data_IF_002186307027
#
_entry.id   IF_002186307027
#
_cell.length_a   1.000
_cell.length_b   1.000
_cell.length_c   1.000
_cell.angle_alpha   90.00
_cell.angle_beta   90.00
_cell.angle_gamma   90.00
#
_symmetry.space_group_name_H-M   'P 1'
#
loop_
_entity.id
_entity.type
_entity.pdbx_description
1 polymer ?
#
# COMPACT_ATOMS: atom_id res chain seq x y z
N UNK A 1 -28.53 -38.21 -25.41
CA UNK A 1 -28.74 -37.45 -24.35
C UNK A 1 -27.45 -37.67 -23.21
N UNK A 2 -26.40 -38.47 -23.73
CA UNK A 2 -25.20 -38.20 -22.44
C UNK A 2 -24.53 -37.29 -22.75
N UNK A 3 -24.05 -36.61 -23.54
CA UNK A 3 -23.41 -35.17 -24.10
C UNK A 3 -24.01 -33.88 -23.47
N UNK A 4 -25.04 -34.04 -23.57
CA UNK A 4 -25.61 -33.20 -22.73
C UNK A 4 -25.61 -33.10 -21.35
N UNK A 5 -25.63 -34.47 -20.62
CA UNK A 5 -25.81 -35.00 -19.09
C UNK A 5 -24.47 -34.40 -19.02
N UNK A 6 -23.00 -34.80 -19.17
CA UNK A 6 -21.85 -34.74 -19.01
C UNK A 6 -21.77 -32.75 -18.64
N UNK A 7 -22.21 -32.21 -20.32
CA UNK A 7 -21.97 -30.97 -19.73
C UNK A 7 -22.60 -30.26 -18.83
N UNK A 8 -24.25 -30.89 -18.51
CA UNK A 8 -24.75 -30.19 -16.97
C UNK A 8 -23.94 -30.39 -15.99
N UNK A 9 -22.93 -31.39 -15.73
CA UNK A 9 -22.27 -32.07 -14.95
C UNK A 9 -21.22 -30.94 -14.74
N UNK A 10 -20.18 -30.49 -15.34
CA UNK A 10 -19.18 -29.70 -15.73
C UNK A 10 -19.61 -28.43 -15.02
N UNK A 11 -20.85 -28.01 -15.32
CA UNK A 11 -21.52 -26.35 -15.42
C UNK A 11 -21.91 -26.69 -13.43
N UNK A 12 -22.16 -27.79 -12.44
CA UNK A 12 -22.95 -27.89 -11.64
C UNK A 12 -22.58 -27.28 -10.17
N UNK A 13 -21.08 -26.69 -10.64
CA UNK A 13 -20.17 -26.29 -9.26
C UNK A 13 -20.06 -24.60 -9.88
N UNK A 14 -20.40 -24.31 -11.12
CA UNK A 14 -20.27 -23.16 -11.61
C UNK A 14 -21.48 -22.19 -11.07
N UNK A 15 -22.42 -23.11 -11.27
CA UNK A 15 -24.13 -22.93 -10.64
C UNK A 15 -24.48 -22.57 -9.37
N UNK A 16 -23.61 -23.74 -8.62
CA UNK A 16 -23.65 -23.69 -7.12
C UNK A 16 -23.23 -22.00 -6.52
N UNK A 17 -22.21 -22.03 -7.09
CA UNK A 17 -21.70 -20.21 -6.76
C UNK A 17 -21.97 -19.91 -6.97
N UNK A 18 -22.92 -19.51 -7.97
CA UNK A 18 -24.12 -18.41 -8.57
C UNK A 18 -22.65 -17.76 -9.97
N UNK A 19 -21.98 -18.66 -10.36
CA UNK A 19 -21.28 -17.49 -11.37
C UNK A 19 -21.16 -18.13 -12.76
N UNK A 20 -22.44 -18.72 -13.23
CA UNK A 20 -22.86 -18.77 -14.45
C UNK A 20 -22.76 -17.99 -15.34
N UNK A 21 -22.18 -18.30 -16.68
CA UNK A 21 -22.35 -17.22 -17.87
C UNK A 21 -23.52 -17.39 -18.31
N UNK A 22 -24.17 -15.94 -18.43
CA UNK A 22 -25.60 -15.87 -18.87
C UNK A 22 -26.27 -16.58 -20.23
N UNK A 23 -25.24 -17.01 -20.90
CA UNK A 23 -25.63 -17.93 -22.07
C UNK A 23 -25.99 -19.40 -21.84
N UNK A 24 -25.62 -19.89 -20.39
CA UNK A 24 -25.72 -21.09 -19.42
C UNK A 24 -27.22 -20.95 -18.06
N UNK A 25 -27.67 -20.01 -18.21
CA UNK A 25 -28.34 -19.63 -16.73
C UNK A 25 -29.78 -20.64 -16.84
N UNK A 26 -30.55 -21.08 -18.05
CA UNK A 26 -31.31 -21.88 -18.25
C UNK A 26 -31.31 -22.98 -18.27
N UNK A 27 -30.23 -23.37 -19.24
CA UNK A 27 -29.53 -24.38 -19.39
C UNK A 27 -29.60 -25.84 -17.92
N UNK A 28 -29.33 -25.13 -16.64
CA UNK A 28 -28.55 -26.04 -15.81
C UNK A 28 -29.73 -26.16 -15.18
N UNK A 29 -30.45 -25.48 -14.31
CA UNK A 29 -31.61 -25.19 -13.99
C UNK A 29 -32.83 -26.25 -14.36
N UNK A 30 -33.24 -26.03 -15.69
CA UNK A 30 -34.17 -27.12 -16.64
C UNK A 30 -33.68 -28.46 -16.80
N UNK A 31 -32.34 -28.73 -17.03
CA UNK A 31 -32.00 -30.09 -17.06
C UNK A 31 -31.81 -31.00 -15.15
N UNK A 32 -31.60 -30.10 -13.94
CA UNK A 32 -31.96 -30.55 -12.90
C UNK A 32 -33.07 -31.03 -12.55
N UNK A 33 -34.10 -29.91 -12.80
CA UNK A 33 -35.74 -30.79 -12.90
C UNK A 33 -36.36 -32.05 -14.03
N UNK A 34 -35.11 -32.81 -14.38
CA UNK A 34 -35.41 -33.79 -15.12
C UNK A 34 -34.29 -34.92 -15.02
N UNK A 35 -33.36 -34.33 -13.98
CA UNK A 35 -32.06 -35.49 -13.82
C UNK A 35 -31.83 -35.77 -12.14
N UNK A 36 -32.59 -36.72 -11.41
CA UNK A 36 -32.35 -36.37 -9.89
C UNK A 36 -31.03 -37.17 -9.84
N UNK A 37 -30.15 -37.62 -10.48
CA UNK A 37 -28.58 -37.76 -9.56
C UNK A 37 -27.83 -36.37 -9.88
N UNK A 38 -27.92 -35.52 -11.21
CA UNK A 38 -27.38 -34.04 -10.60
C UNK A 38 -27.92 -33.34 -10.26
N UNK A 39 -29.26 -32.92 -10.32
CA UNK A 39 -30.28 -32.39 -8.70
C UNK A 39 -29.20 -32.69 -7.33
N UNK A 40 -29.33 -34.11 -7.05
CA UNK A 40 -28.62 -34.34 -5.44
C UNK A 40 -27.43 -34.02 -5.64
N UNK A 41 -26.14 -34.05 -6.63
CA UNK A 41 -24.75 -33.08 -6.58
C UNK A 41 -25.26 -32.07 -6.86
N UNK A 42 -26.30 -31.23 -7.08
CA UNK A 42 -26.30 -29.62 -7.02
C UNK A 42 -26.61 -29.37 -5.46
N UNK A 43 -27.63 -30.37 -4.89
CA UNK A 43 -27.38 -30.34 -3.30
C UNK A 43 -26.54 -30.20 -2.33
N UNK A 44 -25.29 -31.00 -2.82
CA UNK A 44 -24.75 -31.14 -1.99
C UNK A 44 -23.70 -30.17 -2.49
N UNK A 45 -22.86 -29.41 -3.39
CA UNK A 45 -22.43 -28.63 -3.94
C UNK A 45 -22.68 -27.47 -3.21
N UNK A 46 -23.95 -27.21 -2.77
CA UNK A 46 -24.92 -26.07 -2.57
C UNK A 46 -24.92 -26.14 -0.99
N UNK A 47 -24.47 -27.15 -0.31
CA UNK A 47 -24.45 -27.89 1.04
C UNK A 47 -22.94 -27.05 1.63
N UNK A 48 -21.73 -27.81 0.97
CA UNK A 48 -20.65 -27.87 1.08
C UNK A 48 -20.30 -26.06 0.91
N UNK A 49 -20.67 -25.33 0.16
CA UNK A 49 -20.54 -23.87 0.20
C UNK A 49 -20.99 -23.32 1.21
N UNK A 50 -22.46 -23.47 1.48
CA UNK A 50 -22.81 -23.45 2.82
C UNK A 50 -21.87 -23.59 4.32
N UNK A 51 -21.79 -24.75 4.39
CA UNK A 51 -20.80 -24.74 5.29
C UNK A 51 -19.34 -24.26 4.94
N UNK A 52 -18.94 -23.49 4.08
CA UNK A 52 -17.21 -22.65 3.79
C UNK A 52 -18.13 -21.07 4.25
N UNK A 53 -19.38 -20.41 3.79
CA UNK A 53 -19.66 -19.89 3.98
C UNK A 53 -19.49 -18.97 5.53
N UNK A 54 -19.97 -20.14 6.15
CA UNK A 54 -20.56 -19.69 7.67
C UNK A 54 -21.85 -19.48 8.03
N UNK A 55 -22.55 -19.35 9.21
CA UNK A 55 -24.13 -19.30 9.47
C UNK A 55 -24.02 -18.22 8.51
N UNK A 56 -25.66 -18.19 7.94
CA UNK A 56 -26.30 -16.37 7.95
C UNK A 56 -26.32 -15.25 8.52
N UNK A 57 -25.67 -14.84 8.38
CA UNK A 57 -25.48 -13.29 9.57
C UNK A 57 -27.27 -12.92 9.32
N UNK A 58 -27.67 -12.81 10.44
CA UNK A 58 -29.29 -12.53 10.61
C UNK A 58 -29.26 -10.71 10.66
N UNK A 59 -30.52 -10.67 9.14
CA UNK A 59 -30.55 -9.74 8.41
C UNK A 59 -30.71 -8.64 8.84
N UNK A 60 -30.74 -8.37 9.88
CA UNK A 60 -30.74 -7.25 10.98
C UNK A 60 -29.70 -6.27 10.67
N UNK A 61 -28.54 -7.02 10.52
CA UNK A 61 -27.03 -6.59 10.62
C UNK A 61 -27.20 -5.71 8.91
N UNK A 62 -26.94 -6.72 8.06
CA UNK A 62 -26.62 -6.07 6.58
C UNK A 62 -27.79 -4.60 6.15
N UNK A 63 -29.21 -4.75 6.63
CA UNK A 63 -29.68 -3.23 6.72
C UNK A 63 -29.40 -2.00 7.62
N UNK A 64 -29.18 -2.31 8.30
CA UNK A 64 -28.52 -1.08 9.50
C UNK A 64 -27.05 -1.06 8.90
N UNK A 65 -25.74 -2.04 8.34
CA UNK A 65 -24.77 -1.58 7.63
C UNK A 65 -24.76 -0.83 6.32
N UNK A 66 -25.86 -1.37 5.38
CA UNK A 66 -26.44 -0.63 4.21
C UNK A 66 -27.02 0.86 4.64
N UNK A 67 -27.63 1.33 5.70
CA UNK A 67 -27.98 2.24 6.15
C UNK A 67 -26.67 3.14 6.87
N UNK A 68 -26.01 2.68 7.51
CA UNK A 68 -24.73 3.55 8.17
C UNK A 68 -23.88 3.46 7.08
N UNK A 69 -23.60 2.70 6.07
CA UNK A 69 -22.80 2.82 5.23
C UNK A 69 -23.17 4.03 3.98
N UNK A 70 -24.48 3.76 3.86
CA UNK A 70 -25.24 4.72 3.10
C UNK A 70 -25.04 6.43 3.31
N UNK A 71 -24.97 6.38 4.93
CA UNK A 71 -25.28 7.52 6.06
C UNK A 71 -23.40 8.32 5.62
N UNK A 72 -23.07 7.07 5.84
CA UNK A 72 -21.23 7.90 6.26
C UNK A 72 -20.79 7.60 4.78
N UNK A 73 -21.11 7.37 3.26
CA UNK A 73 -20.89 7.78 2.43
C UNK A 73 -21.59 9.42 2.17
N UNK A 74 -22.35 9.72 2.39
CA UNK A 74 -23.50 10.81 1.75
C UNK A 74 -22.62 11.96 3.32
N UNK A 75 -22.33 11.88 4.33
CA UNK A 75 -21.09 12.29 5.30
C UNK A 75 -19.96 12.08 4.79
N UNK A 76 -19.25 11.44 4.00
CA UNK A 76 -18.03 11.25 3.65
C UNK A 76 -17.50 12.89 2.70
N UNK A 77 -16.80 13.64 3.01
CA UNK A 77 -16.77 14.88 1.71
C UNK A 77 -16.05 14.30 0.48
N UNK A 78 -16.42 14.55 -0.50
CA UNK A 78 -16.03 14.27 -1.93
C UNK A 78 -14.99 14.25 -1.79
N UNK A 79 -14.17 12.75 -1.96
CA UNK A 79 -12.58 12.88 -2.06
C UNK A 79 -11.95 13.80 -3.37
N UNK A 80 -11.12 14.44 -3.17
CA UNK A 80 -10.34 15.45 -4.25
C UNK A 80 -10.03 14.75 -4.71
N UNK A 81 -10.42 15.44 -5.95
CA UNK A 81 -10.13 14.55 -7.76
C UNK A 81 -8.62 15.14 -8.11
N UNK A 82 -8.11 14.15 -7.81
CA UNK A 82 -6.38 13.75 -8.12
C UNK A 82 -6.22 13.02 -9.24
N UNK A 83 -5.04 12.90 -10.30
CA UNK A 83 -4.49 12.32 -10.89
C UNK A 83 -4.09 11.07 -10.41
N UNK A 84 -3.87 9.80 -10.96
CA UNK A 84 -3.32 8.68 -10.45
C UNK A 84 -2.27 8.48 -10.04
N UNK A 85 -0.93 9.43 -10.35
CA UNK A 85 0.00 9.46 -9.51
C UNK A 85 -0.24 9.91 -7.56
N UNK A 86 -1.52 10.70 -7.52
CA UNK A 86 -1.32 11.47 -6.51
C UNK A 86 -2.60 11.25 -5.73
N UNK A 87 -3.51 9.44 -6.23
CA UNK A 87 -3.97 8.42 -5.62
C UNK A 87 -3.21 7.62 -4.61
N UNK A 88 -2.83 7.25 -4.75
CA UNK A 88 -1.80 6.30 -3.43
C UNK A 88 -1.75 7.34 -2.67
N UNK A 89 -1.11 8.71 -2.32
CA UNK A 89 -1.13 9.83 -1.42
C UNK A 89 -2.69 9.94 -0.95
N UNK A 90 -3.26 10.27 -1.57
CA UNK A 90 -4.47 10.37 -0.94
C UNK A 90 -5.28 9.34 -0.22
N UNK A 91 -5.16 8.20 -0.67
CA UNK A 91 -5.43 7.03 0.40
C UNK A 91 -5.07 6.69 1.59
N UNK A 92 -3.50 6.89 1.34
CA UNK A 92 -2.43 6.48 2.69
C UNK A 92 -3.04 7.62 3.66
N UNK A 93 -3.24 8.85 3.34
CA UNK A 93 -3.49 10.04 4.37
C UNK A 93 -5.21 9.63 5.06
N UNK A 94 -5.87 9.36 3.74
CA UNK A 94 -7.35 9.31 4.43
C UNK A 94 -6.93 7.48 5.48
N UNK A 95 -6.03 6.60 4.98
CA UNK A 95 -6.13 5.69 6.04
C UNK A 95 -6.26 6.10 7.37
N UNK A 96 -4.42 7.00 7.13
CA UNK A 96 -4.18 7.58 8.80
C UNK A 96 -5.34 8.38 9.07
N UNK A 97 -5.45 8.76 8.54
CA UNK A 97 -6.66 9.74 9.78
C UNK A 97 -8.19 9.24 9.98
N UNK A 98 -8.31 8.17 9.39
CA UNK A 98 -9.28 6.71 9.74
C UNK A 98 -8.68 6.07 11.05
N UNK A 99 -7.23 6.35 11.20
CA UNK A 99 -6.49 5.16 12.25
C UNK A 99 -6.94 6.33 13.59
N UNK A 100 -6.24 7.72 13.03
CA UNK A 100 -5.76 8.46 14.33
C UNK A 100 -6.74 8.57 15.37
N UNK A 101 -8.39 8.78 15.03
CA UNK A 101 -9.32 8.12 16.20
C UNK A 101 -8.93 7.22 17.62
N UNK A 102 -8.32 6.23 16.79
CA UNK A 102 -8.35 5.02 17.60
C UNK A 102 -7.05 5.49 18.76
N UNK A 103 -5.73 6.29 18.45
CA UNK A 103 -4.67 6.38 19.35
C UNK A 103 -5.21 7.60 20.90
N UNK A 104 -6.68 7.79 20.69
CA UNK A 104 -6.69 8.48 22.02
C UNK A 104 -7.20 8.06 23.46
N UNK A 105 -6.35 8.89 24.11
CA UNK A 105 -5.77 8.27 25.02
C UNK A 105 -4.42 7.36 24.90
N UNK A 106 -4.05 7.08 24.02
CA UNK A 106 -2.65 6.46 23.79
C UNK A 106 -1.74 6.96 22.82
N UNK A 107 -1.92 8.03 22.98
CA UNK A 107 -0.65 8.88 21.87
C UNK A 107 0.68 8.62 22.56
N UNK A 108 0.69 8.04 23.54
CA UNK A 108 2.26 8.08 23.82
C UNK A 108 2.84 6.44 23.44
N UNK A 109 2.46 5.56 22.65
CA UNK A 109 2.43 4.35 22.88
C UNK A 109 3.39 4.35 21.64
N UNK A 110 4.65 3.70 22.04
CA UNK A 110 5.90 3.08 21.38
C UNK A 110 5.67 2.40 20.15
N UNK A 111 6.20 3.06 19.11
CA UNK A 111 5.85 2.78 17.41
C UNK A 111 6.62 1.70 17.12
N UNK A 112 8.33 3.06 16.30
CA UNK A 112 9.15 2.51 15.90
C UNK A 112 10.34 4.01 15.90
N UNK A 113 11.80 3.48 15.70
CA UNK A 113 12.43 4.40 15.69
C UNK A 113 12.00 4.96 17.34
N UNK A 114 12.20 4.43 18.38
CA UNK A 114 11.65 5.44 19.87
C UNK A 114 10.82 6.48 19.85
N UNK A 115 10.05 6.38 18.59
CA UNK A 115 8.75 7.24 18.31
C UNK A 115 7.41 6.75 19.05
N UNK A 116 6.75 7.31 19.36
CA UNK A 116 5.61 7.48 19.43
C UNK A 116 4.21 7.45 18.62
N UNK A 117 3.46 7.15 18.64
CA UNK A 117 2.03 7.66 17.95
C UNK A 117 2.11 9.10 17.63
N UNK A 118 2.58 9.83 18.51
CA UNK A 118 2.46 11.39 18.24
C UNK A 118 3.85 11.66 17.53
N UNK A 119 4.75 11.31 17.98
CA UNK A 119 6.03 11.66 17.30
C UNK A 119 6.18 11.31 15.69
N UNK A 120 5.71 9.62 15.32
CA UNK A 120 5.34 9.64 14.27
C UNK A 120 4.02 10.29 13.06
N UNK A 121 3.37 10.60 13.62
CA UNK A 121 2.19 11.96 13.24
C UNK A 121 3.37 12.98 12.68
N UNK A 122 4.37 13.59 13.80
CA UNK A 122 5.10 14.48 13.67
C UNK A 122 6.17 14.28 12.73
N UNK A 123 6.50 13.16 12.71
CA UNK A 123 7.81 12.68 11.21
C UNK A 123 6.85 12.90 9.60
N UNK A 124 5.74 12.50 9.79
CA UNK A 124 4.66 12.58 8.64
C UNK A 124 5.25 14.05 8.26
N UNK A 125 4.36 14.63 9.31
CA UNK A 125 4.44 16.23 9.26
C UNK A 125 5.81 17.13 8.72
N UNK A 126 6.53 16.49 9.04
CA UNK A 126 7.99 16.99 8.81
C UNK A 126 8.39 15.93 7.26
N UNK A 127 8.35 14.90 7.21
CA UNK A 127 8.53 14.30 5.67
C UNK A 127 7.54 14.81 4.46
N UNK A 128 6.42 15.32 4.63
CA UNK A 128 6.23 15.78 3.46
C UNK A 128 6.44 17.42 3.42
N UNK A 129 7.32 17.81 3.91
CA UNK A 129 7.54 19.35 3.85
C UNK A 129 8.78 19.47 3.05
N UNK A 130 9.41 18.76 2.22
CA UNK A 130 10.29 18.90 1.14
C UNK A 130 9.57 19.08 0.02
N UNK A 131 8.21 18.39 0.01
CA UNK A 131 7.44 18.01 -1.58
C UNK A 131 6.54 19.53 -1.05
N UNK A 132 6.22 19.90 -0.40
CA UNK A 132 5.39 21.37 0.41
C UNK A 132 5.96 22.68 -0.26
N UNK A 133 7.06 22.67 0.44
CA UNK A 133 7.71 23.68 -0.03
C UNK A 133 8.15 24.01 -1.93
N UNK A 134 8.49 22.53 -2.14
CA UNK A 134 8.58 22.69 -3.81
C UNK A 134 7.10 23.21 -4.34
N UNK A 135 6.32 22.79 -4.14
CA UNK A 135 4.49 23.37 -4.81
C UNK A 135 4.61 24.55 -4.20
N UNK A 136 5.33 25.34 -3.02
CA UNK A 136 4.87 26.86 -2.65
C UNK A 136 3.84 26.71 -1.81
N UNK A 137 3.71 25.42 -1.58
CA UNK A 137 2.48 25.24 -0.01
C UNK A 137 3.18 26.02 1.54
N UNK A 138 2.80 26.56 1.94
CA UNK A 138 3.07 27.05 3.23
C UNK A 138 3.41 26.14 3.99
N UNK A 139 4.94 26.60 4.63
CA UNK A 139 5.14 25.73 5.83
C UNK A 139 4.56 26.16 7.31
N UNK A 140 4.15 24.58 7.84
CA UNK A 140 3.92 24.66 8.84
C UNK A 140 4.75 24.88 10.63
N UNK A 141 5.59 24.27 9.91
CA UNK A 141 6.84 24.40 11.17
C UNK A 141 7.72 25.51 10.84
N UNK A 142 8.06 26.25 11.31
CA UNK A 142 9.51 27.28 10.88
C UNK A 142 10.18 26.49 10.23
N UNK A 143 11.05 27.16 8.99
CA UNK A 143 12.67 26.59 8.96
C UNK A 143 13.48 26.94 9.84
N UNK A 144 14.29 25.52 9.93
CA UNK A 144 15.35 25.61 10.35
C UNK A 144 16.76 26.45 9.60
N UNK A 145 18.10 26.92 9.89
CA UNK A 145 18.81 27.48 9.48
C UNK A 145 19.18 26.23 8.63
N UNK A 146 19.88 26.36 7.00
CA UNK A 146 20.09 25.80 6.08
C UNK A 146 21.97 25.53 6.53
N UNK A 147 21.91 24.50 6.72
CA UNK A 147 23.35 23.90 6.86
C UNK A 147 23.58 23.04 5.13
N UNK A 148 24.38 23.62 4.46
CA UNK A 148 24.25 23.62 3.15
C UNK A 148 25.19 22.44 2.69
N UNK A 149 25.71 22.15 3.62
CA UNK A 149 27.15 21.20 3.17
C UNK A 149 26.68 19.84 3.81
N UNK A 150 25.60 19.74 4.92
CA UNK A 150 25.14 18.27 5.07
C UNK A 150 24.66 17.33 4.26
N UNK A 151 25.09 16.13 4.63
CA UNK A 151 24.57 15.16 3.74
C UNK A 151 22.85 15.10 4.03
N UNK A 152 22.37 14.86 2.57
CA UNK A 152 20.76 14.88 3.16
C UNK A 152 20.40 14.12 3.87
N UNK A 153 20.51 12.94 4.42
CA UNK A 153 19.96 12.20 5.25
C UNK A 153 20.40 12.79 6.89
N UNK A 154 21.47 12.98 7.19
CA UNK A 154 21.93 13.81 8.44
C UNK A 154 20.52 14.72 8.51
N UNK A 155 20.61 15.65 7.23
CA UNK A 155 19.86 16.83 7.51
C UNK A 155 18.19 16.65 7.61
N UNK A 156 17.71 15.47 6.94
CA UNK A 156 16.98 14.77 7.25
C UNK A 156 16.10 14.05 8.44
N UNK A 157 16.93 13.41 9.48
CA UNK A 157 17.07 12.99 10.42
C UNK A 157 17.07 14.25 11.35
N UNK A 158 17.83 15.03 11.22
CA UNK A 158 17.75 16.39 12.26
C UNK A 158 16.63 17.33 11.74
N UNK A 159 15.76 17.27 10.90
CA UNK A 159 14.45 18.16 10.66
C UNK A 159 13.62 17.13 11.28
N UNK A 160 13.48 15.35 11.11
CA UNK A 160 12.36 15.00 11.88
C UNK A 160 12.67 15.15 13.16
N UNK A 161 13.77 15.11 14.06
CA UNK A 161 13.94 15.43 15.60
C UNK A 161 13.47 16.47 16.04
N UNK A 162 14.06 17.84 15.29
CA UNK A 162 13.39 18.93 15.99
C UNK A 162 11.56 18.96 15.49
N UNK A 163 11.02 18.80 14.52
CA UNK A 163 9.53 18.73 14.45
C UNK A 163 9.04 17.54 15.52
N UNK A 164 9.39 16.61 15.42
CA UNK A 164 9.31 15.56 17.04
C UNK A 164 9.20 16.57 18.15
N UNK A 165 10.71 17.29 18.15
CA UNK A 165 10.83 18.01 19.62
C UNK A 165 9.87 19.27 20.17
N UNK A 166 9.54 19.79 18.82
CA UNK A 166 8.60 21.33 18.87
C UNK A 166 7.23 20.58 18.99
N UNK A 167 6.34 19.45 18.39
CA UNK A 167 5.38 18.50 18.44
C UNK A 167 5.32 18.44 19.54
N UNK A 168 5.98 17.54 20.60
CA UNK A 168 5.50 16.86 21.41
C UNK A 168 5.17 18.12 22.31
N UNK A 169 5.70 19.43 22.18
CA UNK A 169 4.86 20.55 23.39
C UNK A 169 3.86 21.16 23.36
N UNK A 170 3.25 20.09 22.12
CA UNK A 170 1.74 20.64 21.75
C UNK A 170 0.86 19.29 21.59
N UNK A 171 -0.61 20.24 21.58
CA UNK A 171 -1.60 18.28 21.87
C UNK A 171 -1.36 17.61 20.53
N UNK A 172 -1.88 16.50 20.57
CA UNK A 172 -1.84 15.84 19.74
C UNK A 172 -2.70 16.18 18.59
N UNK A 173 -3.67 16.77 18.84
CA UNK A 173 -4.93 17.20 17.85
C UNK A 173 -4.64 18.74 17.31
N UNK A 174 -3.45 19.24 17.66
CA UNK A 174 -2.90 20.23 16.93
C UNK A 174 -1.75 20.32 15.75
N UNK A 175 -0.69 19.22 16.04
CA UNK A 175 0.17 18.11 15.18
C UNK A 175 -0.63 17.33 14.29
N UNK A 176 -1.99 16.93 14.10
CA UNK A 176 -3.10 16.12 13.55
C UNK A 176 -3.55 17.13 12.75
N UNK A 177 -3.84 18.37 13.14
CA UNK A 177 -4.42 19.64 12.80
C UNK A 177 -3.71 20.06 10.97
N UNK A 178 -2.56 20.54 12.00
CA UNK A 178 -1.40 20.83 10.61
C UNK A 178 -0.37 20.15 9.67
N UNK A 179 -0.77 18.83 10.22
CA UNK A 179 -0.36 17.00 9.09
C UNK A 179 -1.50 17.52 8.59
N UNK A 180 -2.65 17.14 8.56
CA UNK A 180 -3.96 17.27 7.97
C UNK A 180 -4.00 18.38 6.65
N UNK A 181 -3.52 19.51 7.37
CA UNK A 181 -3.60 20.79 6.50
C UNK A 181 -3.04 21.02 5.69
N UNK A 182 -1.43 20.52 5.64
CA UNK A 182 -0.08 20.07 4.96
C UNK A 182 -0.70 18.88 3.44
N UNK A 183 -1.10 17.96 4.37
CA UNK A 183 -1.55 17.29 3.06
C UNK A 183 -2.89 17.42 2.13
N UNK A 184 -3.79 18.27 3.08
CA UNK A 184 -4.69 18.15 2.12
C UNK A 184 -4.73 19.91 0.98
N UNK A 185 -3.24 20.12 1.67
CA UNK A 185 -2.89 21.51 0.42
C UNK A 185 -1.76 21.10 -0.44
N UNK A 186 -1.20 19.72 0.06
CA UNK A 186 -0.74 19.31 -1.16
C UNK A 186 -1.47 18.23 -2.02
N UNK A 187 -2.30 17.87 -1.81
CA UNK A 187 -3.54 17.38 -2.72
C UNK A 187 -4.31 18.16 -3.00
N UNK A 188 -4.40 19.22 -3.14
CA UNK A 188 -4.84 20.47 -3.94
C UNK A 188 -4.32 21.32 -4.61
N UNK A 189 -2.79 20.62 -4.99
CA UNK A 189 -1.75 21.82 -5.64
C UNK A 189 -2.06 21.39 -6.71
N UNK A 190 -1.95 21.84 -8.20
CA UNK A 190 -1.72 21.58 -9.42
C UNK A 190 -1.24 20.26 -9.82
N UNK A 191 -0.29 20.14 -9.02
CA UNK A 191 0.68 19.04 -9.88
C UNK A 191 0.14 17.63 -9.39
N UNK A 192 -0.67 17.61 -7.81
CA UNK A 192 -1.75 16.69 -7.90
C UNK A 192 -2.84 16.08 -8.72
N UNK A 193 -3.34 17.08 -9.16
CA UNK A 193 -4.32 16.97 -10.65
C UNK A 193 -3.50 17.15 -11.84
N UNK A 194 -2.44 17.27 -12.26
CA UNK A 194 -2.46 17.53 -13.92
C UNK A 194 -1.24 16.73 -13.67
N UNK A 195 -0.63 15.85 -14.22
CA UNK A 195 0.78 14.84 -14.74
C UNK A 195 1.67 15.68 -15.39
N UNK A 196 1.18 16.94 -16.25
CA UNK A 196 2.02 17.45 -16.98
C UNK A 196 3.02 18.67 -16.18
N UNK A 197 2.22 18.65 -15.70
CA UNK A 197 3.38 19.52 -13.88
C UNK A 197 3.79 19.03 -13.38
N UNK A 198 3.53 17.39 -13.02
CA UNK A 198 4.40 16.70 -12.29
C UNK A 198 5.26 16.35 -12.64
N UNK A 199 5.52 15.91 -14.41
CA UNK A 199 6.39 15.21 -15.27
C UNK A 199 8.01 16.16 -14.59
N UNK A 200 8.04 17.05 -14.16
CA UNK A 200 9.23 17.55 -13.94
C UNK A 200 10.00 17.31 -12.43
N UNK A 201 11.20 16.43 -13.35
CA UNK A 201 11.94 16.05 -12.03
C UNK A 201 12.60 16.87 -11.36
N UNK A 202 13.02 16.63 -9.89
CA UNK A 202 13.27 17.13 -8.73
C UNK A 202 14.01 16.84 -8.14
N UNK A 203 15.44 17.33 -7.25
CA UNK A 203 15.61 16.46 -6.58
C UNK A 203 15.16 16.92 -5.37
N UNK A 204 14.73 15.71 -4.46
CA UNK A 204 14.38 15.86 -2.84
C UNK A 204 14.68 14.61 -2.39
N UNK A 205 15.56 14.49 -1.35
CA UNK A 205 15.85 13.41 -0.26
C UNK A 205 17.00 12.28 -1.19
N UNK A 206 18.10 13.18 -1.75
CA UNK A 206 18.81 12.98 -2.27
C UNK A 206 18.69 11.59 -3.69
N UNK A 207 17.01 11.86 -4.39
CA UNK A 207 16.82 11.11 -5.39
C UNK A 207 16.11 12.46 -6.64
N UNK A 208 16.64 11.88 -7.73
CA UNK A 208 15.94 13.13 -8.47
C UNK A 208 14.99 12.21 -9.51
N UNK A 209 14.02 12.55 -9.09
CA UNK A 209 12.55 12.45 -9.22
C UNK A 209 11.71 13.21 -10.29
N UNK A 210 10.74 12.89 -10.82
CA UNK A 210 9.13 13.45 -11.72
C UNK A 210 8.28 13.95 -9.68
N UNK A 211 7.63 15.05 -9.98
CA UNK A 211 7.19 15.17 -8.79
C UNK A 211 5.92 14.63 -8.59
N UNK A 212 5.67 13.43 -9.53
CA UNK A 212 4.24 12.27 -9.43
C UNK A 212 4.52 11.70 -8.94
N UNK A 213 6.20 10.79 -8.96
CA UNK A 213 7.10 10.11 -8.11
C UNK A 213 7.07 10.28 -6.74
N UNK A 214 7.36 11.64 -6.10
CA UNK A 214 7.70 12.03 -5.23
C UNK A 214 6.09 11.68 -4.17
N UNK A 215 4.99 11.48 -4.89
CA UNK A 215 3.66 11.95 -4.53
C UNK A 215 3.69 10.28 -4.03
N UNK A 216 4.13 9.17 -4.78
CA UNK A 216 4.09 7.71 -4.72
C UNK A 216 4.85 7.48 -3.62
N UNK A 217 6.55 8.31 -3.28
CA UNK A 217 7.29 8.21 -1.88
C UNK A 217 6.65 8.55 -1.14
N UNK A 218 5.76 9.59 -1.04
CA UNK A 218 4.89 9.93 0.34
C UNK A 218 3.64 9.08 0.87
N UNK A 219 3.16 8.53 -0.44
CA UNK A 219 2.34 7.51 -0.47
C UNK A 219 2.67 5.95 0.71
N UNK A 220 3.86 6.00 0.39
CA UNK A 220 4.52 4.97 0.42
C UNK A 220 4.80 5.06 2.28
N UNK A 221 5.46 6.22 2.77
CA UNK A 221 5.76 6.38 4.00
C UNK A 221 4.44 6.42 4.70
N UNK A 222 3.55 7.10 4.46
CA UNK A 222 2.13 7.58 5.22
C UNK A 222 1.87 6.17 5.37
N UNK A 223 1.52 5.24 4.46
CA UNK A 223 1.18 3.97 4.54
C UNK A 223 2.13 3.09 5.55
N UNK A 224 3.55 3.21 5.57
CA UNK A 224 4.13 2.04 6.48
C UNK A 224 3.76 2.80 7.44
N UNK A 225 3.90 4.08 8.05
CA UNK A 225 3.68 4.66 9.72
C UNK A 225 2.18 4.22 9.58
N UNK A 226 0.92 4.41 9.16
CA UNK A 226 -0.11 3.93 9.30
C UNK A 226 -0.49 2.44 9.80
N UNK A 227 0.72 1.87 9.05
CA UNK A 227 0.91 0.14 9.49
C UNK A 227 1.59 0.16 10.90
N UNK A 228 2.43 0.98 11.07
CA UNK A 228 3.45 1.08 12.11
C UNK A 228 2.46 1.59 13.28
N UNK A 229 1.98 2.37 13.42
CA UNK A 229 0.63 2.66 14.48
C UNK A 229 -0.80 1.88 14.33
N UNK A 230 -0.69 0.98 13.36
CA UNK A 230 -1.84 -0.05 13.53
C UNK A 230 -1.23 -1.18 14.70
N UNK A 231 -0.34 -1.55 14.29
CA UNK A 231 0.52 -2.47 15.18
C UNK A 231 1.23 -2.40 16.50
N UNK A 232 1.47 -0.84 16.42
CA UNK A 232 1.10 -0.89 17.71
C UNK A 232 -0.11 -0.26 19.04
N UNK A 233 -1.24 -0.11 18.58
CA UNK A 233 -2.41 0.06 18.83
C UNK A 233 -2.82 -1.41 18.77
N UNK A 234 -2.47 -2.71 18.17
CA UNK A 234 -3.11 -3.98 18.18
C UNK A 234 -3.94 -3.70 17.02
N UNK A 235 -4.13 -3.00 15.72
CA UNK A 235 -5.04 -2.79 15.24
C UNK A 235 -3.96 -3.43 13.40
N UNK A 236 -4.96 -4.41 12.88
CA UNK A 236 -4.71 -4.77 11.79
C UNK A 236 -5.37 -3.58 10.33
N UNK A 237 -4.32 -2.64 10.06
CA UNK A 237 -4.28 -2.48 8.41
C UNK A 237 -4.20 -2.90 7.06
N UNK A 238 -5.29 -2.97 6.64
CA UNK A 238 -5.06 -3.53 5.28
C UNK A 238 -3.76 -2.87 4.57
N UNK A 239 -3.23 -3.79 3.53
CA UNK A 239 -3.05 -3.63 2.44
C UNK A 239 -3.08 -2.21 1.55
N UNK A 240 -2.93 -1.26 1.11
CA UNK A 240 -3.08 -0.31 -0.15
C UNK A 240 -3.86 -0.92 -0.95
N UNK A 241 -5.16 -0.75 -1.86
CA UNK A 241 -5.69 -1.31 -3.19
C UNK A 241 -4.66 -1.37 -3.89
N UNK A 242 -5.17 -2.67 -4.62
CA UNK A 242 -3.98 -3.63 -5.47
C UNK A 242 -3.28 -2.27 -7.12
N UNK A 243 -3.79 -1.16 -7.13
CA UNK A 243 -3.71 -0.54 -8.01
C UNK A 243 -3.06 0.85 -7.61
N UNK A 244 -2.56 0.74 -5.99
CA UNK A 244 -1.78 2.16 -5.38
C UNK A 244 -0.57 1.12 -5.36
N UNK A 245 -0.79 -0.35 -4.81
CA UNK A 245 0.27 -1.28 -4.12
C UNK A 245 1.23 -1.44 -5.58
N UNK A 246 0.52 -1.71 -6.83
CA UNK A 246 1.68 -1.62 -7.81
C UNK A 246 2.37 -0.66 -8.57
N UNK A 247 1.83 0.48 -7.74
CA UNK A 247 2.33 1.77 -8.29
C UNK A 247 3.66 2.06 -7.61
N UNK A 248 3.74 1.39 -5.92
CA UNK A 248 4.64 1.99 -4.59
C UNK A 248 5.45 0.45 -5.42
N UNK A 249 5.16 -1.10 -5.72
CA UNK A 249 6.27 -1.64 -6.12
C UNK A 249 7.03 -1.36 -6.98
N UNK A 250 6.22 -0.69 -7.92
CA UNK A 250 7.29 -0.16 -9.52
C UNK A 250 8.44 0.70 -9.35
N UNK A 251 8.24 2.26 -8.34
CA UNK A 251 9.11 3.01 -8.08
C UNK A 251 10.09 2.62 -6.98
N UNK A 252 9.78 1.54 -6.35
CA UNK A 252 10.97 0.95 -5.48
C UNK A 252 11.38 -0.07 -6.00
N UNK A 253 11.29 -0.57 -6.80
CA UNK A 253 11.92 -1.33 -7.90
C UNK A 253 13.01 -0.70 -8.64
N UNK A 254 12.60 0.07 -9.33
CA UNK A 254 13.25 1.69 -9.73
C UNK A 254 14.24 2.13 -9.06
N UNK A 255 14.03 2.20 -7.85
CA UNK A 255 14.87 2.85 -6.85
C UNK A 255 16.04 1.80 -6.84
N UNK A 256 15.11 0.69 -6.28
CA UNK A 256 16.48 -0.38 -6.32
C UNK A 256 17.19 -0.61 -7.14
N UNK A 257 16.56 -0.85 -8.14
CA UNK A 257 17.91 -1.16 -9.69
C UNK A 257 18.78 0.04 -9.71
N UNK A 258 18.52 1.72 -9.44
CA UNK A 258 19.39 2.19 -9.61
C UNK A 258 20.47 2.32 -8.39
N UNK A 259 19.55 2.17 -7.23
CA UNK A 259 20.75 1.85 -5.87
C UNK A 259 21.68 0.71 -6.11
N UNK A 260 21.43 -0.76 -6.75
CA UNK A 260 22.56 -1.82 -7.13
C UNK A 260 23.39 -1.19 -8.00
N UNK A 261 23.07 -0.34 -9.53
CA UNK A 261 23.89 -0.25 -10.01
C UNK A 261 24.17 -1.25 -11.01
N UNK A 262 24.23 -0.98 -12.44
CA UNK A 262 24.41 -1.45 -13.67
C UNK A 262 25.81 -2.63 -13.80
N UNK A 263 26.26 -3.00 -12.79
CA UNK A 263 27.60 -4.10 -12.62
C UNK A 263 27.35 -5.21 -11.34
N UNK A 264 26.13 -5.05 -10.69
CA UNK A 264 25.61 -5.71 -9.74
C UNK A 264 25.46 -7.55 -10.49
N UNK A 265 25.68 -8.45 -9.71
CA UNK A 265 25.15 -10.12 -10.32
C UNK A 265 23.56 -10.00 -11.13
N UNK A 266 23.49 -10.15 -11.99
CA UNK A 266 22.25 -10.11 -12.44
C UNK A 266 21.17 -10.93 -11.61
N UNK A 267 19.65 -10.33 -11.45
CA UNK A 267 18.88 -11.10 -10.55
C UNK A 267 17.65 -11.03 -11.22
N UNK A 268 17.13 -12.02 -11.70
CA UNK A 268 15.83 -12.11 -11.98
C UNK A 268 14.73 -11.69 -10.85
N UNK A 269 14.08 -10.90 -10.72
CA UNK A 269 13.47 -10.09 -9.28
C UNK A 269 11.61 -10.36 -10.12
N UNK A 270 11.08 -11.07 -9.37
CA UNK A 270 9.19 -11.02 -9.40
C UNK A 270 8.84 -10.33 -8.23
N UNK A 271 7.77 -9.78 -8.35
CA UNK A 271 6.99 -9.66 -7.48
C UNK A 271 5.53 -10.02 -7.69
N UNK A 272 5.25 -11.01 -6.45
CA UNK A 272 3.79 -11.73 -6.92
C UNK A 272 2.70 -10.83 -7.00
N UNK A 273 2.33 -10.93 -8.92
CA UNK A 273 0.85 -10.29 -9.08
C UNK A 273 1.18 -8.78 -9.66
N UNK A 274 3.09 -8.07 -9.36
CA UNK A 274 3.29 -6.87 -9.86
C UNK A 274 4.46 -6.89 -10.98
N UNK A 275 4.61 -7.78 -10.90
CA UNK A 275 5.45 -7.93 -12.65
C UNK A 275 7.09 -8.83 -12.19
N UNK A 276 8.06 -8.95 -13.29
CA UNK A 276 9.14 -9.43 -13.19
C UNK A 276 10.32 -8.00 -13.83
N UNK A 277 11.28 -8.01 -12.98
CA UNK A 277 12.56 -7.38 -14.06
C UNK A 277 14.15 -8.02 -13.54
N UNK A 278 14.42 -7.44 -14.55
CA UNK A 278 16.07 -7.96 -13.95
C UNK A 278 16.76 -6.76 -13.60
N UNK A 279 17.36 -7.01 -12.24
CA UNK A 279 18.11 -6.00 -11.67
C UNK A 279 19.80 -6.40 -11.57
N UNK A 280 20.82 -4.84 -12.00
CA UNK A 280 21.79 -5.50 -11.80
C UNK A 280 22.42 -5.16 -13.60
N UNK A 281 23.50 -6.24 -13.64
CA UNK A 281 23.94 -6.22 -15.36
C UNK A 281 23.34 -6.47 -16.51
N UNK A 282 23.23 -5.87 -17.75
CA UNK A 282 22.33 -6.10 -18.55
C UNK A 282 22.99 -7.08 -19.65
N UNK A 283 24.78 -6.66 -19.34
CA UNK A 283 25.28 -7.78 -20.37
C UNK A 283 25.82 -9.46 -19.53
N UNK A 284 25.24 -9.59 -18.52
CA UNK A 284 25.79 -10.90 -17.95
C UNK A 284 24.38 -12.04 -17.68
N UNK A 285 24.49 -13.26 -18.00
CA UNK A 285 23.40 -13.71 -17.79
C UNK A 285 22.89 -14.05 -16.53
N UNK A 286 21.52 -14.16 -16.02
CA UNK A 286 20.79 -14.32 -14.70
C UNK A 286 21.47 -15.18 -13.88
N UNK A 287 22.27 -14.68 -12.50
CA UNK A 287 22.41 -15.76 -11.78
C UNK A 287 21.73 -16.22 -10.81
N UNK A 288 20.64 -16.07 -10.06
CA UNK A 288 19.40 -16.15 -9.39
C UNK A 288 18.39 -15.77 -9.63
N UNK A 289 17.20 -16.34 -9.31
CA UNK A 289 15.82 -15.63 -9.53
C UNK A 289 15.77 -15.49 -8.23
N UNK A 290 14.84 -14.26 -7.76
CA UNK A 290 14.26 -13.75 -6.27
C UNK A 290 12.87 -13.24 -6.80
N UNK A 291 11.49 -13.87 -5.84
CA UNK A 291 10.45 -13.91 -5.80
C UNK A 291 9.89 -13.73 -4.02
N UNK A 292 9.08 -12.12 -4.42
CA UNK A 292 8.33 -11.60 -2.79
C UNK A 292 6.70 -11.19 -3.38
N UNK A 293 6.07 -11.68 -1.98
CA UNK A 293 4.97 -10.87 -2.16
C UNK A 293 5.01 -9.34 -1.64
N UNK A 294 3.85 -8.35 -2.83
CA UNK A 294 4.51 -7.09 -2.72
C UNK A 294 4.12 -6.30 -1.49
N UNK A 295 3.53 -6.87 -0.42
CA UNK A 295 3.49 -6.28 0.73
C UNK A 295 4.54 -6.37 2.24
N UNK A 296 5.27 -7.51 1.59
CA UNK A 296 6.26 -7.79 2.04
C UNK A 296 7.45 -7.36 1.24
N UNK A 297 7.35 -7.15 0.22
CA UNK A 297 8.53 -6.08 -0.71
C UNK A 297 8.98 -5.17 -0.08
N UNK A 298 7.38 -4.27 0.26
CA UNK A 298 7.39 -3.10 0.46
C UNK A 298 7.82 -2.92 2.20
N UNK A 299 7.49 -3.77 3.31
CA UNK A 299 8.21 -3.71 3.98
C UNK A 299 9.61 -4.05 4.64
N UNK A 300 10.45 -4.65 3.48
CA UNK A 300 11.65 -5.17 3.64
C UNK A 300 11.95 -3.79 2.88
N UNK A 301 11.81 -2.94 1.98
CA UNK A 301 11.93 -1.75 1.90
C UNK A 301 11.97 -0.39 2.87
N UNK A 302 10.75 -0.66 3.28
CA UNK A 302 10.46 -0.13 4.87
C UNK A 302 11.11 0.05 5.86
N UNK A 303 11.88 -1.43 6.07
CA UNK A 303 12.59 -1.66 7.09
C UNK A 303 12.56 -2.75 7.94
N UNK A 304 10.61 -2.80 7.64
CA UNK A 304 10.24 -3.91 8.56
C UNK A 304 10.31 -5.34 8.38
N UNK A 305 11.11 -5.86 7.55
CA UNK A 305 11.68 -6.35 7.58
C UNK A 305 13.20 -7.04 7.18
N UNK A 306 13.64 -7.91 8.40
CA UNK A 306 15.05 -8.57 7.95
C UNK A 306 15.44 -8.87 6.76
N UNK A 307 16.13 -8.44 6.35
CA UNK A 307 16.81 -9.23 4.94
C UNK A 307 16.89 -10.98 4.44
N UNK A 308 17.38 -11.10 5.70
CA UNK A 308 17.46 -12.48 6.18
C UNK A 308 16.24 -13.74 6.36
N UNK A 309 15.08 -12.66 7.04
CA UNK A 309 13.93 -13.18 7.56
C UNK A 309 12.38 -12.87 6.66
N UNK A 310 12.56 -11.99 5.71
CA UNK A 310 11.19 -11.83 4.26
C UNK A 310 10.57 -12.98 3.75
N UNK A 311 9.56 -13.34 3.93
CA UNK A 311 9.25 -14.70 3.20
C UNK A 311 9.59 -14.26 1.14
N UNK A 312 10.47 -15.31 0.99
CA UNK A 312 10.76 -15.61 -0.37
C UNK A 312 10.71 -16.74 -0.93
N UNK A 313 10.54 -16.65 -2.29
CA UNK A 313 11.21 -17.88 -3.38
C UNK A 313 12.36 -17.50 -3.85
N UNK A 314 13.10 -18.77 -4.31
CA UNK A 314 14.78 -18.34 -4.67
C UNK A 314 15.36 -19.34 -5.23
N UNK A 315 16.06 -19.66 -6.36
CA UNK A 315 17.35 -20.52 -6.93
C UNK A 315 18.02 -19.62 -7.41
N UNK A 316 19.29 -20.39 -7.52
CA UNK A 316 20.27 -19.63 -7.54
C UNK A 316 21.74 -19.52 -6.80
N UNK A 317 22.34 -18.07 -7.48
CA UNK A 317 23.13 -17.33 -6.62
C UNK A 317 22.91 -17.02 -5.22
N UNK A 318 22.71 -17.24 -3.98
CA UNK A 318 22.64 -16.81 -2.88
C UNK A 318 22.83 -16.02 -2.51
N UNK A 319 24.48 -15.21 -2.78
CA UNK A 319 25.28 -14.29 -2.58
C UNK A 319 24.33 -12.99 -3.80
N UNK A 320 24.23 -13.31 -4.67
CA UNK A 320 23.13 -12.48 -5.51
C UNK A 320 22.07 -11.96 -4.98
N UNK A 321 21.37 -12.61 -4.45
CA UNK A 321 20.19 -12.92 -3.76
C UNK A 321 19.89 -11.65 -2.40
N UNK A 322 20.94 -12.21 -1.62
CA UNK A 322 21.27 -11.62 -0.96
C UNK A 322 21.57 -10.29 -0.76
N UNK A 323 22.85 -10.06 -1.83
CA UNK A 323 22.79 -8.21 -2.10
C UNK A 323 21.58 -7.65 -2.36
N UNK A 324 20.78 -8.17 -3.17
CA UNK A 324 19.28 -7.89 -3.65
C UNK A 324 18.31 -7.35 -2.27
N UNK A 325 18.34 -7.82 -1.80
CA UNK A 325 17.88 -8.16 0.29
C UNK A 325 18.57 -6.45 0.57
N UNK A 326 19.74 -7.02 1.09
CA UNK A 326 20.34 -6.41 1.75
C UNK A 326 20.23 -4.63 1.20
N UNK A 327 20.54 -5.06 -0.27
CA UNK A 327 20.06 -3.44 -0.72
C UNK A 327 18.88 -2.63 -0.66
N UNK A 328 18.03 -3.96 -0.48
CA UNK A 328 16.45 -3.22 -0.59
C UNK A 328 16.22 -2.88 1.27
N UNK A 329 16.94 -3.12 1.70
CA UNK A 329 16.86 -2.55 2.95
C UNK A 329 17.36 -1.52 3.51
N UNK A 330 18.74 -1.12 3.21
CA UNK A 330 18.88 -0.03 3.11
C UNK A 330 18.39 1.36 2.34
N UNK A 331 17.36 0.90 1.60
CA UNK A 331 16.50 2.23 1.20
C UNK A 331 15.97 2.34 2.17
N UNK A 332 15.19 1.66 3.42
CA UNK A 332 14.75 2.23 4.44
C UNK A 332 15.56 3.36 5.09
N UNK A 333 15.13 4.22 5.04
CA UNK A 333 15.14 5.93 5.63
C UNK A 333 14.23 6.51 6.61
N UNK A 334 13.05 5.19 7.25
CA UNK A 334 12.07 5.35 8.22
C UNK A 334 11.70 4.48 8.99
#
# INVERSE_FOLDING_TARGET
MTTEHDGVRDLLAAWAFGALPPTEQETVPRHLAECPSCAAEAQRLRETIRLLDGPPSDGTGGRLHGDVLSAALRTRPAAPRVAAHAAPYAAAVAGLRALLPEAEGRWGTPVVHDWDVHATVAHLLAADESLAGRLGVSARVPASPADQDADWKDAWNRRTDEVIAREHGRTPGETVGDWAAQAAALLAAPEAREPELAARATMLMGVRLPVADHFVVRAFEAWIHTDDIGRALGLAVPPPPAEHLVRLVRLAVRILGLALGPTAPPVLFAVDGGGQWVLGSADEPVRAELALDPVDFCFLVGGRHAPGEVPRRTTGDEGAVRDVLERAASLSWL
#
